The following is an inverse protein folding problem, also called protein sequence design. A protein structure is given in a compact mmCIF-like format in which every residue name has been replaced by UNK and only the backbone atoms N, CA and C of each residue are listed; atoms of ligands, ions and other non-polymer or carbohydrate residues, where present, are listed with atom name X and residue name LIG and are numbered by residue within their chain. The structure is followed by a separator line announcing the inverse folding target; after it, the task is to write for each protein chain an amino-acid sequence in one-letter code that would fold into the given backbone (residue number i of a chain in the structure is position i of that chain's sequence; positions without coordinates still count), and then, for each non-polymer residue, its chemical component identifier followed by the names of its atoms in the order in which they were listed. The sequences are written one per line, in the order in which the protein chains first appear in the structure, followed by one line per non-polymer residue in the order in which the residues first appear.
data_IF_881418588105
#
_entry.id   IF_881418588105
#
_cell.length_a   1.000
_cell.length_b   1.000
_cell.length_c   1.000
_cell.angle_alpha   90.00
_cell.angle_beta   90.00
_cell.angle_gamma   90.00
#
_symmetry.space_group_name_H-M   'P 1'
#
loop_
_entity.id
_entity.type
_entity.pdbx_description
1 polymer ?
#
# COMPACT_ATOMS: atom_id res chain seq x y z
N UNK A 1 41.23 1.56 -13.95
CA UNK A 1 40.11 0.81 -14.18
C UNK A 1 39.51 0.32 -12.70
N UNK A 2 38.71 0.62 -13.16
CA UNK A 2 37.93 0.11 -11.08
C UNK A 2 37.66 -1.92 -11.66
N UNK A 3 38.33 -2.49 -11.07
CA UNK A 3 38.00 -3.77 -11.04
C UNK A 3 36.80 -3.87 -10.37
N UNK A 4 35.68 -5.26 -11.42
CA UNK A 4 34.72 -5.09 -11.27
C UNK A 4 34.88 -6.32 -10.06
N UNK A 5 33.69 -6.07 -9.00
CA UNK A 5 33.68 -5.98 -7.55
C UNK A 5 31.90 -7.33 -7.36
N UNK A 6 32.09 -8.43 -7.54
CA UNK A 6 30.85 -9.29 -7.25
C UNK A 6 30.42 -8.74 -5.62
N UNK A 7 29.78 -8.10 -6.09
CA UNK A 7 28.78 -7.76 -4.79
C UNK A 7 27.64 -8.47 -4.42
N UNK A 8 27.71 -8.92 -3.26
CA UNK A 8 26.45 -9.74 -2.58
C UNK A 8 25.85 -9.03 -1.32
N UNK A 9 24.10 -9.03 -1.74
CA UNK A 9 23.63 -8.20 0.03
C UNK A 9 21.59 -8.72 -0.81
N UNK A 10 21.17 -8.41 0.78
CA UNK A 10 19.94 -8.49 0.50
C UNK A 10 19.32 -6.89 0.82
N UNK A 11 18.31 -6.95 0.16
CA UNK A 11 17.16 -5.70 0.28
C UNK A 11 16.24 -5.88 1.08
N UNK A 12 15.12 -5.10 1.90
CA UNK A 12 14.06 -5.62 1.76
C UNK A 12 13.27 -4.64 2.28
N UNK A 13 11.70 -4.39 1.96
CA UNK A 13 10.31 -3.54 2.43
C UNK A 13 9.59 -4.10 2.71
N UNK A 14 8.67 -3.60 3.88
CA UNK A 14 7.80 -4.47 4.18
C UNK A 14 6.45 -4.20 3.46
N UNK A 15 5.45 -5.20 3.17
CA UNK A 15 4.01 -4.58 3.02
C UNK A 15 3.42 -3.60 4.02
N UNK A 16 2.14 -3.44 3.17
CA UNK A 16 1.31 -2.20 4.34
C UNK A 16 -0.04 -2.68 4.19
N UNK A 17 -0.67 -1.55 5.42
CA UNK A 17 -2.09 -2.09 5.42
C UNK A 17 -3.09 -0.86 5.93
N UNK A 18 -4.16 -0.29 5.06
CA UNK A 18 -4.52 0.86 5.04
C UNK A 18 -5.51 0.63 6.80
N UNK A 19 -5.55 1.48 7.61
CA UNK A 19 -6.26 1.43 8.93
C UNK A 19 -7.12 2.39 8.97
N UNK A 20 -7.11 3.40 8.22
CA UNK A 20 -8.15 4.82 8.15
C UNK A 20 -7.92 5.53 6.63
N UNK A 21 -8.88 6.21 5.93
CA UNK A 21 -8.82 6.81 5.11
C UNK A 21 -8.44 6.39 3.79
N UNK A 22 -9.18 4.59 3.87
CA UNK A 22 -8.90 4.20 2.15
C UNK A 22 -9.51 4.92 1.31
N UNK A 23 -9.15 5.18 -0.02
CA UNK A 23 -9.64 5.33 -1.22
C UNK A 23 -9.68 7.50 -1.12
N UNK A 24 -8.75 7.56 -0.06
CA UNK A 24 -8.95 9.13 -0.22
C UNK A 24 -7.73 9.85 -0.48
N UNK A 25 -6.40 9.11 -0.89
CA UNK A 25 -5.30 9.57 -0.94
C UNK A 25 -4.85 10.37 -2.43
N UNK A 26 -5.77 9.37 -3.04
CA UNK A 26 -5.49 9.94 -4.73
C UNK A 26 -7.06 11.22 -4.58
N UNK A 27 -7.62 11.70 -3.28
CA UNK A 27 -8.14 12.56 -3.52
C UNK A 27 -7.68 14.11 -2.88
N UNK A 28 -6.14 13.54 -2.66
CA UNK A 28 -5.79 14.46 -1.57
C UNK A 28 -5.81 14.44 -0.65
N UNK A 29 -6.37 13.58 0.02
CA UNK A 29 -6.60 13.65 1.45
C UNK A 29 -5.87 12.43 2.20
N UNK A 30 -5.42 12.85 3.76
CA UNK A 30 -4.94 12.44 4.30
C UNK A 30 -5.34 10.48 4.67
N UNK A 31 -4.13 9.60 4.59
CA UNK A 31 -4.52 8.04 4.92
C UNK A 31 -4.02 7.98 6.43
N UNK A 32 -4.21 6.88 7.01
CA UNK A 32 -4.04 6.01 7.80
C UNK A 32 -3.05 5.20 7.58
N UNK A 33 -1.83 4.64 7.57
CA UNK A 33 -1.39 3.85 6.57
C UNK A 33 -0.21 3.23 8.24
N UNK A 34 -0.13 1.47 7.77
CA UNK A 34 1.06 0.76 9.11
C UNK A 34 1.21 -0.32 8.22
N UNK A 35 2.83 -0.33 8.09
CA UNK A 35 3.57 -1.58 7.51
C UNK A 35 3.18 -2.42 8.53
N UNK A 36 3.16 -3.72 7.87
CA UNK A 36 3.32 -4.84 8.42
C UNK A 36 4.50 -5.80 8.33
N UNK A 37 4.66 -6.96 9.21
CA UNK A 37 5.90 -7.61 9.36
C UNK A 37 6.42 -8.76 8.26
N UNK A 38 5.13 -8.90 7.40
CA UNK A 38 5.00 -9.58 5.95
C UNK A 38 6.67 -8.66 4.80
N UNK A 39 7.36 -9.06 4.47
CA UNK A 39 8.08 -8.56 3.67
C UNK A 39 8.48 -9.33 2.32
N UNK A 40 8.48 -8.12 0.90
CA UNK A 40 9.64 -8.86 0.24
C UNK A 40 10.95 -7.92 0.42
N UNK A 41 11.16 -9.46 0.36
CA UNK A 41 13.18 -9.38 0.20
C UNK A 41 13.32 -9.68 -0.80
N UNK A 42 14.70 -9.14 -1.87
CA UNK A 42 15.78 -9.44 -2.84
C UNK A 42 17.22 -9.48 -2.52
N UNK A 43 17.34 -11.03 -2.63
CA UNK A 43 18.39 -11.17 -2.75
C UNK A 43 19.54 -10.60 -4.18
N UNK A 44 20.29 -9.82 -4.01
CA UNK A 44 21.78 -9.08 -4.79
C UNK A 44 23.06 -10.08 -5.64
N UNK A 45 23.10 -10.46 -6.76
CA UNK A 45 24.75 -10.20 -6.83
C UNK A 45 24.82 -10.00 -8.25
N UNK A 46 25.89 -8.92 -7.90
CA UNK A 46 26.03 -8.19 -9.00
C UNK A 46 26.94 -9.00 -10.43
N UNK A 47 26.73 -8.66 -11.59
CA UNK A 47 27.48 -9.27 -12.61
C UNK A 47 29.00 -8.71 -13.06
N UNK A 48 29.40 -9.18 -14.00
CA UNK A 48 30.08 -8.24 -14.78
C UNK A 48 29.84 -7.70 -16.20
N UNK A 49 28.52 -8.20 -16.58
CA UNK A 49 27.74 -7.74 -17.73
C UNK A 49 26.86 -6.35 -17.51
N UNK A 50 26.08 -6.34 -18.89
CA UNK A 50 24.76 -5.53 -18.41
C UNK A 50 23.78 -5.84 -18.58
N UNK A 51 23.48 -7.20 -17.99
CA UNK A 51 22.01 -8.09 -18.08
C UNK A 51 21.76 -7.50 -16.45
N UNK A 52 20.36 -7.35 -16.94
CA UNK A 52 19.69 -7.67 -15.09
C UNK A 52 18.80 -9.13 -15.60
N UNK A 53 19.10 -10.06 -14.58
CA UNK A 53 18.32 -11.18 -14.34
C UNK A 53 17.53 -11.43 -13.01
N UNK A 54 16.57 -11.47 -12.95
CA UNK A 54 15.33 -11.79 -12.17
C UNK A 54 14.75 -13.17 -12.04
N UNK A 55 14.30 -13.54 -10.37
CA UNK A 55 13.12 -14.43 -10.93
C UNK A 55 13.12 -14.51 -9.43
N UNK A 56 11.38 -14.85 -9.11
CA UNK A 56 10.17 -15.14 -7.98
C UNK A 56 10.04 -16.61 -7.69
N UNK A 57 11.04 -17.67 -7.04
CA UNK A 57 11.04 -19.18 -7.05
C UNK A 57 9.51 -19.54 -6.31
N UNK A 58 9.06 -18.70 -5.43
CA UNK A 58 7.94 -18.75 -4.99
C UNK A 58 6.71 -18.85 -5.92
N UNK A 59 6.75 -17.61 -6.44
CA UNK A 59 5.39 -17.61 -7.58
C UNK A 59 5.61 -18.76 -8.73
N UNK A 60 6.87 -19.26 -9.20
CA UNK A 60 6.96 -20.33 -10.30
C UNK A 60 7.97 -20.14 -10.97
N UNK A 61 8.29 -20.45 -11.63
CA UNK A 61 9.32 -20.43 -12.93
C UNK A 61 9.09 -19.23 -14.30
N UNK A 62 7.60 -19.54 -14.31
CA UNK A 62 7.14 -18.01 -15.39
C UNK A 62 7.45 -16.65 -14.42
N UNK A 63 7.96 -16.78 -13.16
CA UNK A 63 8.12 -15.10 -12.70
C UNK A 63 9.49 -14.92 -12.67
N UNK A 64 9.59 -14.47 -14.05
CA UNK A 64 11.10 -14.62 -14.14
C UNK A 64 11.18 -13.71 -15.42
N UNK A 65 12.72 -13.23 -15.46
CA UNK A 65 12.69 -12.20 -16.98
C UNK A 65 13.91 -11.75 -17.10
N UNK A 66 14.51 -11.08 -18.08
CA UNK A 66 15.64 -10.75 -18.05
C UNK A 66 15.96 -9.10 -19.04
N UNK A 67 16.44 -8.10 -17.94
CA UNK A 67 17.01 -6.62 -19.18
C UNK A 67 18.26 -6.62 -19.33
N UNK A 68 18.22 -6.05 -20.57
CA UNK A 68 19.70 -5.50 -21.43
C UNK A 68 19.58 -3.90 -20.65
N UNK A 69 20.19 -3.36 -19.47
CA UNK A 69 20.43 -2.16 -19.72
C UNK A 69 20.95 -1.22 -20.45
N UNK A 70 21.63 -1.98 -21.68
CA UNK A 70 21.95 -0.59 -22.76
C UNK A 70 20.47 -0.66 -23.75
N UNK A 71 19.49 -1.54 -24.16
CA UNK A 71 18.72 -1.35 -24.46
C UNK A 71 16.78 -1.74 -23.57
N UNK A 72 17.25 -1.08 -22.63
CA UNK A 72 15.75 -1.29 -21.81
C UNK A 72 14.38 -1.14 -22.71
N UNK A 73 14.17 0.13 -23.84
CA UNK A 73 13.23 0.72 -24.27
C UNK A 73 12.67 -0.23 -25.33
N UNK A 74 13.67 -1.37 -26.02
CA UNK A 74 12.98 -2.35 -26.84
C UNK A 74 12.06 -3.46 -26.18
N UNK A 75 12.40 -3.71 -24.86
CA UNK A 75 12.06 -4.63 -24.05
C UNK A 75 10.24 -4.75 -24.10
N UNK A 76 9.66 -5.87 -25.00
CA UNK A 76 8.06 -5.71 -24.63
C UNK A 76 7.77 -6.45 -23.27
N UNK A 77 6.77 -6.05 -22.90
CA UNK A 77 6.41 -6.16 -21.36
C UNK A 77 5.14 -6.36 -21.06
N UNK A 78 5.00 -6.90 -20.23
CA UNK A 78 3.27 -7.43 -19.41
C UNK A 78 3.30 -7.88 -17.81
N UNK A 79 2.77 -7.86 -17.38
CA UNK A 79 2.76 -8.00 -15.63
C UNK A 79 3.74 -7.23 -14.86
N UNK A 80 3.87 -7.79 -13.80
CA UNK A 80 4.63 -7.41 -12.81
C UNK A 80 5.86 -6.48 -13.13
N UNK A 81 6.66 -7.04 -14.68
CA UNK A 81 7.71 -6.94 -15.35
C UNK A 81 7.83 -5.52 -15.60
N UNK A 82 6.52 -4.77 -15.92
CA UNK A 82 6.36 -3.53 -16.32
C UNK A 82 6.87 -2.23 -15.11
N UNK A 83 6.28 -2.78 -13.90
CA UNK A 83 6.87 -1.71 -12.91
C UNK A 83 8.81 -1.64 -12.45
N UNK A 84 9.44 -3.11 -12.94
CA UNK A 84 10.44 -3.21 -12.83
C UNK A 84 11.43 -2.45 -13.43
N UNK A 85 10.84 -2.84 -15.17
CA UNK A 85 11.30 -2.06 -16.29
C UNK A 85 11.04 -0.54 -16.57
N UNK A 86 9.93 -0.01 -15.89
CA UNK A 86 9.61 1.52 -15.97
C UNK A 86 10.65 2.14 -15.09
N UNK A 87 11.05 1.46 -13.57
CA UNK A 87 11.96 1.97 -12.57
C UNK A 87 13.51 2.49 -13.61
N UNK A 88 13.32 1.11 -14.09
CA UNK A 88 14.97 1.08 -14.59
C UNK A 88 15.23 2.04 -15.70
N UNK A 89 14.21 2.30 -16.51
CA UNK A 89 14.09 3.41 -17.94
C UNK A 89 14.02 4.87 -17.31
N UNK A 90 13.53 5.01 -15.92
CA UNK A 90 13.65 6.56 -15.26
C UNK A 90 15.14 6.44 -14.38
N UNK A 91 15.60 5.86 -14.23
CA UNK A 91 16.80 5.31 -13.35
C UNK A 91 17.56 5.78 -14.78
N UNK A 92 17.65 5.47 -15.85
CA UNK A 92 18.60 5.56 -17.01
C UNK A 92 18.54 6.95 -16.97
N UNK A 93 16.73 7.38 -17.38
CA UNK A 93 16.62 8.90 -17.63
C UNK A 93 17.52 9.95 -17.04
N UNK A 94 17.78 9.80 -15.75
CA UNK A 94 18.12 10.42 -14.59
C UNK A 94 19.58 10.11 -14.17
N UNK A 95 20.06 9.45 -15.01
CA UNK A 95 21.76 9.17 -14.75
C UNK A 95 22.05 8.34 -13.46
N UNK A 96 21.29 7.26 -13.30
CA UNK A 96 20.79 6.56 -11.81
C UNK A 96 21.33 5.17 -12.62
N UNK A 97 21.17 4.74 -13.48
CA UNK A 97 21.46 3.43 -13.67
C UNK A 97 22.62 2.81 -13.21
N UNK A 98 22.44 1.75 -12.40
CA UNK A 98 24.07 1.04 -11.87
C UNK A 98 25.04 0.57 -13.28
N UNK A 99 26.42 0.73 -13.23
CA UNK A 99 27.25 0.51 -13.92
C UNK A 99 27.74 -1.25 -14.42
N UNK A 100 26.67 -1.84 -13.57
CA UNK A 100 26.91 -3.24 -14.27
C UNK A 100 25.26 -4.10 -13.59
N UNK A 101 25.11 -4.99 -14.22
CA UNK A 101 24.13 -5.98 -14.52
C UNK A 101 23.79 -6.68 -13.00
N UNK A 102 23.03 -7.26 -12.62
CA UNK A 102 22.89 -7.83 -11.33
C UNK A 102 21.91 -8.98 -11.46
N UNK A 103 22.35 -9.98 -10.76
CA UNK A 103 21.08 -11.28 -10.35
C UNK A 103 20.04 -11.26 -9.35
N UNK A 104 18.81 -10.90 -9.50
CA UNK A 104 17.87 -10.39 -8.14
C UNK A 104 16.92 -11.92 -8.21
N UNK A 105 17.14 -12.44 -6.84
CA UNK A 105 15.62 -13.62 -6.57
C UNK A 105 15.10 -12.85 -5.49
N UNK A 106 13.50 -12.84 -5.88
CA UNK A 106 12.64 -12.60 -5.19
C UNK A 106 11.88 -13.09 -3.90
N UNK A 107 12.23 -12.98 -2.92
CA UNK A 107 12.01 -13.99 -1.68
C UNK A 107 10.42 -13.01 -1.08
N UNK A 108 9.63 -13.06 -1.58
CA UNK A 108 7.94 -12.22 -0.65
C UNK A 108 7.10 -13.18 -0.10
N UNK A 109 6.87 -13.13 1.23
CA UNK A 109 5.97 -13.02 1.93
C UNK A 109 4.46 -12.30 2.18
N UNK A 110 4.61 -10.84 1.31
CA UNK A 110 3.16 -10.05 1.34
C UNK A 110 2.67 -10.97 0.01
N UNK A 111 1.27 -11.21 -0.07
CA UNK A 111 0.07 -12.03 -0.29
C UNK A 111 -0.05 -10.77 -1.31
N UNK A 112 0.25 -11.58 -2.57
CA UNK A 112 0.29 -11.22 -3.96
C UNK A 112 -1.45 -10.96 -4.34
N UNK A 113 -1.67 -9.42 -4.61
CA UNK A 113 -3.02 -9.23 -4.88
C UNK A 113 -4.15 -9.13 -4.10
N UNK A 114 -3.74 -9.37 -2.32
CA UNK A 114 -4.40 -9.33 -1.37
C UNK A 114 -4.71 -7.92 -0.90
N UNK A 115 -3.76 -6.95 -1.05
CA UNK A 115 -4.63 -5.28 -0.74
C UNK A 115 -3.43 -5.01 0.06
N UNK A 116 -1.92 -5.58 0.49
CA UNK A 116 -0.97 -5.47 0.94
C UNK A 116 0.19 -4.81 0.58
N UNK A 117 -0.12 -4.50 -0.66
CA UNK A 117 0.81 -3.21 -1.46
C UNK A 117 2.09 -4.19 -1.55
N UNK A 118 2.07 -5.56 -2.31
CA UNK A 118 3.13 -6.42 -3.05
C UNK A 118 3.60 -5.88 -3.57
N UNK A 119 3.29 -5.05 -4.70
CA UNK A 119 3.72 -4.53 -5.97
C UNK A 119 4.69 -3.34 -5.40
N UNK A 120 4.02 -2.53 -4.52
CA UNK A 120 4.78 -1.10 -3.71
C UNK A 120 6.16 -2.00 -2.98
N UNK A 121 6.00 -2.42 -2.12
CA UNK A 121 7.14 -3.38 -1.44
C UNK A 121 8.04 -3.87 -1.99
N UNK A 122 7.88 -4.67 -3.39
CA UNK A 122 8.79 -4.98 -4.26
C UNK A 122 8.94 -4.23 -5.13
N UNK A 123 8.99 -2.89 -5.56
CA UNK A 123 9.40 -1.79 -6.39
C UNK A 123 10.06 -1.00 -5.20
N UNK A 124 10.14 -0.41 -4.16
CA UNK A 124 10.99 -0.13 -3.25
C UNK A 124 12.06 -0.78 -2.83
N UNK A 125 12.07 -2.24 -2.49
CA UNK A 125 13.14 -3.48 -2.55
C UNK A 125 14.01 -3.49 -3.60
N UNK A 126 13.30 -3.15 -4.92
CA UNK A 126 13.84 -3.32 -6.17
C UNK A 126 14.64 -1.42 -6.58
N UNK A 127 14.52 -0.70 -6.46
CA UNK A 127 14.75 0.51 -5.95
C UNK A 127 15.96 0.84 -5.31
N UNK A 128 15.62 0.30 -3.82
CA UNK A 128 16.79 0.56 -2.89
C UNK A 128 18.19 -0.01 -3.48
N UNK A 129 17.67 -1.39 -4.25
CA UNK A 129 18.92 -2.28 -4.84
C UNK A 129 19.53 -1.66 -5.77
N UNK A 130 18.90 -1.00 -6.75
CA UNK A 130 19.23 -0.17 -8.11
C UNK A 130 20.26 0.95 -7.37
N UNK A 131 19.67 1.66 -5.98
CA UNK A 131 20.19 2.90 -5.38
C UNK A 131 21.85 2.18 -4.91
N UNK A 132 21.62 1.10 -3.96
CA UNK A 132 23.04 0.82 -3.24
C UNK A 132 23.82 0.01 -4.55
N UNK A 133 23.84 -0.17 -5.37
CA UNK A 133 24.27 -1.02 -6.68
C UNK A 133 25.12 0.59 -7.67
N UNK A 134 24.25 1.77 -7.40
CA UNK A 134 24.66 3.13 -8.64
C UNK A 134 25.64 3.62 -7.89
N UNK A 135 25.53 3.65 -6.08
CA UNK A 135 25.87 4.46 -5.10
C UNK A 135 24.97 5.63 -4.79
N UNK A 136 24.05 6.07 -5.93
CA UNK A 136 23.16 7.56 -5.46
C UNK A 136 21.84 6.33 -4.46
N UNK A 137 22.75 7.05 -2.99
CA UNK A 137 21.15 6.51 -1.67
C UNK A 137 20.48 8.00 -1.61
N UNK A 138 18.81 7.55 -1.51
CA UNK A 138 18.27 8.48 -1.38
C UNK A 138 17.58 8.89 0.14
N UNK A 139 16.57 9.85 0.14
CA UNK A 139 15.99 9.26 1.55
C UNK A 139 15.32 8.57 1.61
N UNK A 140 14.19 7.96 2.40
CA UNK A 140 12.90 6.99 2.22
C UNK A 140 11.58 7.43 1.49
N UNK A 141 11.88 9.39 1.86
CA UNK A 141 10.71 9.98 0.96
C UNK A 141 11.28 10.21 -0.81
N UNK A 142 12.29 10.37 -1.22
CA UNK A 142 12.42 10.64 -2.24
C UNK A 142 12.24 8.67 -3.17
N UNK A 143 12.84 8.15 -2.46
CA UNK A 143 12.61 6.29 -2.78
C UNK A 143 11.18 6.13 -2.47
N UNK A 144 9.96 6.58 -1.98
CA UNK A 144 8.91 6.33 -1.93
C UNK A 144 8.02 7.57 -3.47
N UNK A 145 9.06 8.64 -3.18
CA UNK A 145 8.40 8.86 -5.01
C UNK A 145 9.29 8.21 -6.39
N UNK A 146 10.54 8.05 -5.78
CA UNK A 146 10.95 7.32 -7.34
C UNK A 146 9.72 5.54 -7.49
N UNK A 147 9.71 5.26 -6.29
CA UNK A 147 8.59 4.34 -6.49
C UNK A 147 7.11 4.24 -7.15
N UNK A 148 6.65 5.38 -6.82
CA UNK A 148 5.36 6.12 -7.17
C UNK A 148 5.14 6.57 -8.54
N UNK A 149 6.46 7.10 -8.87
CA UNK A 149 6.92 7.71 -10.80
C UNK A 149 6.61 5.72 -11.30
N UNK A 150 7.47 5.42 -10.96
CA UNK A 150 7.21 3.56 -11.94
C UNK A 150 6.42 3.03 -11.92
N UNK A 151 5.51 3.12 -10.58
CA UNK A 151 4.35 2.27 -10.36
C UNK A 151 2.42 3.12 -10.94
N UNK A 152 2.61 3.91 -10.57
CA UNK A 152 1.40 4.66 -10.99
C UNK A 152 1.43 6.19 -12.21
N UNK A 153 2.53 6.62 -11.95
CA UNK A 153 2.87 8.19 -12.59
C UNK A 153 3.29 7.52 -14.17
N UNK A 154 3.74 6.91 -14.51
CA UNK A 154 4.85 5.87 -15.52
C UNK A 154 3.79 5.87 -16.66
N UNK A 155 2.39 4.71 -16.00
CA UNK A 155 1.19 3.85 -16.09
C UNK A 155 0.37 5.37 -16.35
N UNK A 156 0.49 6.52 -15.84
CA UNK A 156 -0.67 7.45 -15.56
C UNK A 156 -2.18 6.14 -14.52
N UNK A 157 -1.72 5.39 -13.97
CA UNK A 157 -2.70 4.43 -13.00
C UNK A 157 -3.09 5.53 -12.30
N UNK A 158 -4.57 5.21 -11.53
CA UNK A 158 -5.02 5.93 -10.74
C UNK A 158 -5.12 6.05 -9.23
N UNK A 159 -3.98 5.27 -8.82
CA UNK A 159 -3.62 5.37 -7.39
C UNK A 159 -3.06 6.60 -6.88
N UNK A 160 -2.57 6.65 -5.45
CA UNK A 160 -2.01 7.68 -4.44
C UNK A 160 -0.86 7.17 -4.49
N UNK A 161 0.21 7.48 -3.69
CA UNK A 161 1.42 7.25 -3.03
C UNK A 161 1.45 6.96 -1.88
N UNK A 162 0.76 6.52 -0.67
CA UNK A 162 0.37 5.91 0.54
C UNK A 162 0.91 4.56 0.39
N UNK A 163 1.24 3.93 -0.46
CA UNK A 163 1.49 2.52 -0.41
C UNK A 163 3.10 2.48 -0.31
N UNK A 164 3.90 3.36 -1.27
CA UNK A 164 5.17 3.64 -1.71
C UNK A 164 6.03 4.24 -0.59
N UNK A 165 5.10 5.52 0.12
CA UNK A 165 5.62 5.92 1.34
C UNK A 165 5.44 4.84 2.62
N UNK A 166 4.43 4.04 2.96
CA UNK A 166 4.59 3.14 3.94
C UNK A 166 5.22 2.13 3.74
N UNK A 167 5.74 1.64 2.55
CA UNK A 167 6.79 0.57 2.42
C UNK A 167 8.24 1.07 2.43
N UNK A 168 8.26 2.53 2.01
CA UNK A 168 9.66 2.80 1.98
C UNK A 168 9.99 3.04 3.81
N UNK A 169 8.74 3.80 4.19
CA UNK A 169 9.30 4.57 5.51
C UNK A 169 9.30 4.31 6.73
N UNK A 170 8.35 2.62 6.78
CA UNK A 170 7.87 2.12 7.49
C UNK A 170 7.39 2.33 8.79
N UNK A 171 6.80 1.59 9.41
CA UNK A 171 6.18 2.13 11.16
C UNK A 171 4.97 2.78 10.67
N UNK A 172 3.86 2.98 11.68
CA UNK A 172 2.57 3.70 11.78
C UNK A 172 2.80 4.97 10.97
N UNK A 173 2.25 5.59 10.23
CA UNK A 173 2.37 6.65 9.74
C UNK A 173 0.66 7.35 9.55
N UNK A 174 0.37 8.52 9.31
CA UNK A 174 -0.29 9.63 9.02
C UNK A 174 0.42 9.89 7.03
N UNK A 175 -0.31 9.81 6.55
CA UNK A 175 0.11 10.18 5.26
C UNK A 175 -0.49 11.08 4.95
N UNK A 176 -0.04 12.58 4.42
CA UNK A 176 -0.52 13.51 4.15
C UNK A 176 -0.17 14.37 3.06
N UNK A 177 -0.38 15.26 1.89
CA UNK A 177 0.30 15.43 1.15
C UNK A 177 0.59 16.86 1.27
N UNK A 178 0.22 17.52 2.45
CA UNK A 178 -0.20 18.98 2.94
C UNK A 178 0.97 19.02 4.22
N UNK A 179 1.76 18.22 4.57
CA UNK A 179 2.86 17.83 5.55
C UNK A 179 4.44 17.91 4.72
N UNK A 180 5.17 18.79 5.35
CA UNK A 180 6.23 18.83 4.66
C UNK A 180 6.57 17.64 3.85
N UNK A 181 7.08 16.90 4.62
CA UNK A 181 7.54 15.51 4.16
C UNK A 181 6.55 14.65 3.49
N UNK A 182 5.49 14.81 3.68
CA UNK A 182 4.78 14.35 3.25
C UNK A 182 3.56 13.08 4.10
N UNK A 183 4.39 12.94 5.09
CA UNK A 183 3.84 12.30 6.27
C UNK A 183 4.18 12.76 8.06
N UNK A 184 3.74 11.69 8.72
CA UNK A 184 3.77 12.02 10.19
C UNK A 184 3.95 10.82 10.71
N UNK A 185 4.88 10.51 11.33
CA UNK A 185 4.96 9.10 12.22
C UNK A 185 4.35 8.90 13.40
N UNK A 186 3.52 8.28 13.77
CA UNK A 186 2.57 8.08 14.58
C UNK A 186 2.86 7.35 15.30
N UNK A 187 2.45 7.07 16.74
CA UNK A 187 3.11 6.12 18.36
C UNK A 187 3.11 4.88 18.14
N UNK A 188 3.64 4.27 19.09
CA UNK A 188 3.37 2.84 19.24
C UNK A 188 2.15 2.27 19.17
N UNK A 189 1.58 1.11 18.46
CA UNK A 189 0.25 0.69 18.41
C UNK A 189 -0.03 0.25 19.94
N UNK A 190 -0.90 0.18 20.51
CA UNK A 190 -1.92 -0.79 21.30
C UNK A 190 -2.37 -1.63 21.28
N UNK A 191 -2.66 -2.12 20.08
CA UNK A 191 -3.27 -3.24 19.56
C UNK A 191 -2.15 -4.07 18.37
N UNK A 192 -2.76 -5.34 18.02
CA UNK A 192 -2.33 -5.98 16.90
C UNK A 192 -3.53 -5.99 15.99
N UNK A 193 -2.80 -6.20 14.74
CA UNK A 193 -3.86 -6.65 13.81
C UNK A 193 -3.60 -8.46 13.03
N UNK A 194 -4.76 -8.62 13.09
CA UNK A 194 -5.11 -10.33 11.99
C UNK A 194 -5.35 -9.76 10.88
N UNK A 195 -4.95 -10.58 9.83
CA UNK A 195 -5.27 -10.36 8.45
C UNK A 195 -5.81 -11.33 7.99
N UNK A 196 -6.97 -11.45 7.09
CA UNK A 196 -7.67 -12.56 6.32
C UNK A 196 -7.81 -12.28 5.02
N UNK A 197 -7.18 -13.03 4.53
CA UNK A 197 -7.42 -13.20 3.11
C UNK A 197 -8.41 -14.07 2.33
N UNK A 198 -9.57 -13.72 1.66
CA UNK A 198 -10.56 -13.80 0.91
C UNK A 198 -10.39 -15.37 0.03
N UNK A 199 -8.94 -15.13 -0.50
CA UNK A 199 -8.81 -15.54 -1.41
C UNK A 199 -9.25 -15.40 -2.43
N UNK A 200 -10.31 -14.55 -2.94
CA UNK A 200 -11.15 -13.66 -4.18
C UNK A 200 -10.21 -12.59 -4.63
N UNK A 201 -10.42 -12.66 -6.33
CA UNK A 201 -9.89 -12.17 -7.26
C UNK A 201 -10.45 -11.05 -7.08
N UNK A 202 -9.43 -9.74 -7.73
CA UNK A 202 -9.81 -8.95 -7.59
C UNK A 202 -9.46 -7.69 -9.05
N UNK A 203 -10.67 -6.62 -9.56
CA UNK A 203 -9.97 -5.88 -10.03
C UNK A 203 -9.80 -4.52 -9.91
N UNK A 204 -8.76 -4.10 -9.48
CA UNK A 204 -8.10 -3.62 -8.77
C UNK A 204 -8.21 -1.97 -9.79
N UNK A 205 -7.97 -2.39 -10.90
CA UNK A 205 -7.55 -0.79 -11.91
C UNK A 205 -8.62 -0.43 -12.13
N UNK A 206 -10.32 -1.08 -12.53
CA UNK A 206 -11.32 -0.94 -12.29
C UNK A 206 -11.64 -0.26 -11.25
N UNK A 207 -11.44 -0.50 -10.13
CA UNK A 207 -12.32 0.20 -8.70
C UNK A 207 -11.86 0.66 -8.37
N UNK A 208 -10.40 1.19 -8.45
CA UNK A 208 -9.86 2.36 -7.98
C UNK A 208 -10.22 3.97 -9.30
N UNK A 209 -10.19 3.49 -10.31
CA UNK A 209 -10.82 4.31 -11.70
C UNK A 209 -12.04 4.65 -10.99
N UNK A 210 -13.26 3.62 -10.63
CA UNK A 210 -14.31 4.28 -10.31
C UNK A 210 -14.63 5.01 -9.50
N UNK A 211 -13.88 4.23 -8.05
CA UNK A 211 -14.04 5.76 -7.17
C UNK A 211 -12.60 6.35 -6.93
N UNK A 212 -12.21 6.56 -7.42
CA UNK A 212 -11.22 8.05 -7.99
C UNK A 212 -12.10 9.51 -8.59
N UNK A 213 -13.08 9.03 -10.10
CA UNK A 213 -13.51 9.58 -11.11
C UNK A 213 -14.43 9.91 -10.41
N UNK A 214 -15.69 8.96 -10.42
CA UNK A 214 -17.09 9.47 -9.44
C UNK A 214 -17.27 10.59 -8.96
N UNK A 215 -16.16 10.30 -7.48
CA UNK A 215 -15.71 11.56 -7.07
C UNK A 215 -14.97 12.92 -7.04
N UNK A 216 -14.04 12.57 -8.09
CA UNK A 216 -13.41 13.79 -8.47
C UNK A 216 -14.63 14.54 -9.36
N UNK A 217 -15.01 13.82 -9.87
CA UNK A 217 -16.43 14.75 -10.98
C UNK A 217 -17.03 15.36 -10.27
N UNK A 218 -17.71 15.25 -9.22
CA UNK A 218 -18.48 15.72 -8.18
C UNK A 218 -17.75 16.51 -7.60
N UNK A 219 -16.47 16.81 -7.54
CA UNK A 219 -15.57 17.87 -6.73
C UNK A 219 -15.82 18.99 -7.22
N UNK A 220 -15.20 18.43 -9.00
CA UNK A 220 -14.90 19.80 -9.82
C UNK A 220 -15.94 20.06 -10.47
N UNK A 221 -17.25 20.01 -10.47
CA UNK A 221 -18.39 20.51 -11.03
C UNK A 221 -19.05 21.29 -9.49
N UNK A 222 -18.43 20.81 -8.54
CA UNK A 222 -18.90 22.00 -7.60
C UNK A 222 -17.74 22.36 -6.64
N UNK A 223 -16.99 23.07 -7.30
CA UNK A 223 -15.84 23.82 -7.00
C UNK A 223 -14.74 23.98 -6.35
N UNK A 224 -14.28 22.43 -6.35
CA UNK A 224 -13.53 21.84 -6.26
C UNK A 224 -12.69 21.61 -4.52
N UNK A 225 -13.90 22.23 -3.58
CA UNK A 225 -13.49 22.13 -2.28
C UNK A 225 -14.69 21.24 -1.63
N UNK A 226 -14.59 20.38 -0.85
CA UNK A 226 -15.32 19.15 -0.29
C UNK A 226 -16.26 20.17 0.52
N UNK A 227 -15.92 20.66 1.38
CA UNK A 227 -16.59 21.43 2.53
C UNK A 227 -17.25 22.79 2.54
N UNK A 228 -16.95 22.84 0.99
CA UNK A 228 -18.17 24.43 0.09
C UNK A 228 -19.17 23.74 -0.65
N UNK A 229 -19.54 22.42 -1.08
CA UNK A 229 -20.18 21.39 -1.66
C UNK A 229 -21.35 22.00 -1.12
N UNK A 230 -22.46 22.25 -1.95
CA UNK A 230 -24.11 22.91 -1.76
C UNK A 230 -24.55 21.10 -1.70
N UNK A 231 -25.06 21.07 -0.21
CA UNK A 231 -25.46 19.26 -0.71
C UNK A 231 -27.34 19.84 -1.19
N UNK A 232 -27.43 20.62 -0.86
CA UNK A 232 -29.47 20.40 -1.38
C UNK A 232 -29.42 20.36 -2.82
N UNK A 233 -28.09 20.99 -3.79
CA UNK A 233 -28.17 21.17 -4.87
C UNK A 233 -27.88 19.56 -5.70
N UNK A 234 -27.40 18.61 -4.82
CA UNK A 234 -27.10 17.21 -5.37
C UNK A 234 -28.18 16.37 -5.37
N UNK A 235 -27.78 15.05 -6.65
CA UNK A 235 -29.06 14.48 -6.71
C UNK A 235 -28.72 13.55 -5.78
N UNK A 236 -29.22 12.69 -5.25
CA UNK A 236 -29.42 11.42 -4.16
C UNK A 236 -28.07 10.76 -4.15
N UNK A 237 -27.54 10.67 -5.84
CA UNK A 237 -26.39 9.63 -5.20
C UNK A 237 -25.14 10.35 -4.94
N UNK A 238 -24.93 11.36 -6.07
CA UNK A 238 -23.98 12.36 -5.89
C UNK A 238 -23.80 12.52 -4.12
N UNK A 239 -24.91 12.80 -3.41
CA UNK A 239 -25.43 13.11 -1.98
C UNK A 239 -24.63 12.15 -1.40
N UNK A 240 -24.94 11.14 -1.30
CA UNK A 240 -24.34 9.64 -0.83
C UNK A 240 -22.86 9.97 -0.67
N UNK A 241 -22.09 10.01 -1.79
CA UNK A 241 -20.77 9.93 -2.55
C UNK A 241 -20.08 11.11 -1.62
N UNK A 242 -20.72 12.05 -1.46
CA UNK A 242 -19.94 13.63 -0.54
C UNK A 242 -20.34 13.40 0.48
N UNK A 243 -21.02 12.79 0.99
CA UNK A 243 -21.26 12.40 2.88
C UNK A 243 -20.17 11.39 3.12
N UNK A 244 -20.58 10.46 2.72
CA UNK A 244 -19.18 9.57 2.58
C UNK A 244 -18.07 9.79 2.75
N UNK A 245 -17.98 10.16 1.62
CA UNK A 245 -16.23 10.84 1.71
C UNK A 245 -15.73 11.83 2.58
N UNK A 246 -16.82 12.64 2.67
CA UNK A 246 -16.56 13.24 4.09
C UNK A 246 -16.57 12.93 5.66
N UNK A 247 -17.65 12.05 5.67
CA UNK A 247 -17.71 11.62 7.01
C UNK A 247 -16.10 9.82 6.81
N UNK A 248 -15.36 9.62 5.56
CA UNK A 248 -14.66 9.23 5.67
C UNK A 248 -13.44 9.55 6.02
N UNK A 249 -13.18 11.05 5.71
CA UNK A 249 -12.29 12.02 6.21
C UNK A 249 -12.32 12.22 7.58
N UNK A 250 -13.40 12.48 8.23
CA UNK A 250 -13.26 12.65 9.54
C UNK A 250 -12.87 11.91 10.46
N UNK A 251 -13.00 10.52 9.95
CA UNK A 251 -12.88 8.96 10.74
C UNK A 251 -11.33 9.01 10.55
N UNK A 252 -10.64 9.66 9.87
CA UNK A 252 -9.22 9.23 9.25
C UNK A 252 -8.76 10.48 10.71
N UNK A 253 -9.11 12.05 10.22
CA UNK A 253 -8.87 13.17 11.77
C UNK A 253 -9.15 12.50 12.84
N UNK A 254 -10.10 12.07 13.33
CA UNK A 254 -10.24 11.57 14.59
C UNK A 254 -9.18 10.50 14.84
N UNK A 255 -9.26 9.26 14.37
CA UNK A 255 -8.37 8.39 14.24
C UNK A 255 -6.78 8.74 14.77
N UNK A 256 -6.56 9.28 13.78
CA UNK A 256 -4.86 9.97 13.83
C UNK A 256 -4.78 10.95 15.13
N UNK A 257 -5.65 11.79 15.41
CA UNK A 257 -5.62 12.45 16.45
C UNK A 257 -5.22 11.57 17.70
N UNK A 258 -6.14 10.42 18.25
CA UNK A 258 -6.25 9.36 18.81
C UNK A 258 -4.58 8.58 18.84
N UNK A 259 -3.97 8.30 17.51
CA UNK A 259 -2.81 7.40 17.50
C UNK A 259 -1.76 8.10 18.06
N UNK A 260 -1.83 9.64 18.32
CA UNK A 260 -0.57 10.44 18.48
C UNK A 260 -0.70 10.66 19.89
N UNK A 261 -1.56 9.59 20.44
CA UNK A 261 -1.57 10.28 22.28
C UNK A 261 -1.22 8.34 23.11
N UNK A 262 -0.56 8.42 24.31
CA UNK A 262 0.24 8.06 24.37
C UNK A 262 -0.77 6.40 25.33
N UNK A 263 -1.89 6.66 25.77
CA UNK A 263 -3.25 6.12 25.51
C UNK A 263 -4.02 5.84 25.02
N UNK A 264 -3.83 5.38 23.85
CA UNK A 264 -5.27 5.16 22.80
C UNK A 264 -6.35 4.24 23.54
N UNK A 265 -7.68 4.61 23.40
CA UNK A 265 -8.45 3.53 23.04
C UNK A 265 -8.43 2.94 22.30
N UNK A 266 -8.12 1.25 22.41
CA UNK A 266 -7.97 0.75 21.56
C UNK A 266 -9.98 0.66 20.51
N UNK A 267 -10.64 0.17 21.78
CA UNK A 267 -12.28 0.28 21.44
C UNK A 267 -12.27 0.99 20.68
N UNK A 268 -12.49 2.27 20.91
CA UNK A 268 -13.05 3.96 19.65
C UNK A 268 -12.59 4.12 18.97
N UNK A 269 -10.66 3.13 18.68
CA UNK A 269 -10.07 3.32 17.03
C UNK A 269 -10.50 1.68 16.74
N UNK A 270 -11.26 0.52 17.15
CA UNK A 270 -11.58 -0.14 16.39
C UNK A 270 -13.18 -0.21 16.17
N UNK A 271 -14.32 0.81 17.10
CA UNK A 271 -15.35 1.38 16.50
C UNK A 271 -15.14 2.28 15.36
N UNK A 272 -14.06 3.21 15.44
CA UNK A 272 -13.96 4.11 14.15
C UNK A 272 -13.43 3.34 12.64
N UNK A 273 -12.90 1.69 13.26
CA UNK A 273 -12.81 1.22 12.06
C UNK A 273 -13.66 0.32 11.24
N UNK A 274 -14.88 0.14 12.13
CA UNK A 274 -15.74 -0.54 11.63
C UNK A 274 -16.84 0.68 10.89
N UNK A 275 -17.25 1.52 11.61
CA UNK A 275 -17.80 3.00 10.85
C UNK A 275 -16.74 3.35 9.82
N UNK A 276 -15.26 2.66 9.27
CA UNK A 276 -14.69 3.24 7.95
C UNK A 276 -15.07 2.38 7.66
N UNK A 277 -15.52 0.77 7.80
CA UNK A 277 -15.70 -0.36 6.86
C UNK A 277 -17.56 -0.57 6.10
N UNK A 278 -18.09 0.28 7.16
CA UNK A 278 -19.45 0.63 6.33
C UNK A 278 -19.31 1.51 5.06
N UNK A 279 -18.96 2.87 5.32
CA UNK A 279 -18.76 3.25 4.30
C UNK A 279 -18.23 2.68 2.91
N UNK A 280 -16.76 1.95 2.97
CA UNK A 280 -16.39 1.53 1.90
C UNK A 280 -17.50 0.33 1.14
N UNK A 281 -18.48 -0.42 2.25
CA UNK A 281 -19.15 -1.44 1.90
C UNK A 281 -20.70 -0.71 1.32
N UNK A 282 -21.05 0.37 2.16
CA UNK A 282 -22.02 0.80 1.79
C UNK A 282 -22.23 1.95 0.61
N UNK A 283 -21.32 2.88 0.55
CA UNK A 283 -21.13 4.03 -0.06
C UNK A 283 -20.32 3.59 -1.36
N UNK A 284 -18.91 3.25 -1.20
CA UNK A 284 -18.12 2.68 -2.55
C UNK A 284 -18.00 1.70 -2.81
N UNK A 285 -18.90 0.81 -2.20
CA UNK A 285 -19.33 -0.70 -2.98
C UNK A 285 -18.41 -1.70 -3.28
N UNK A 286 -17.19 -1.39 -2.39
CA UNK A 286 -16.12 -2.40 -2.41
C UNK A 286 -16.09 -3.86 -2.05
N UNK A 287 -16.71 -4.14 -0.86
CA UNK A 287 -16.88 -5.03 -0.19
C UNK A 287 -17.30 -6.19 -0.54
N UNK A 288 -17.52 -7.51 -0.53
CA UNK A 288 -18.16 -8.53 -0.31
C UNK A 288 -18.84 -9.53 -0.11
N UNK A 289 -19.58 -10.24 0.19
CA UNK A 289 -20.15 -10.89 1.05
C UNK A 289 -18.70 -12.19 2.22
N UNK A 290 -18.06 -12.12 1.24
CA UNK A 290 -16.97 -13.01 1.90
C UNK A 290 -16.46 -12.29 2.93
N UNK A 291 -15.65 -11.25 2.70
CA UNK A 291 -15.10 -10.30 3.09
C UNK A 291 -16.32 -9.72 4.47
N UNK A 292 -17.68 -9.08 4.32
CA UNK A 292 -18.56 -9.49 5.35
C UNK A 292 -18.79 -10.43 6.29
N UNK A 293 -18.70 -11.70 6.04
CA UNK A 293 -18.36 -13.11 6.96
C UNK A 293 -17.13 -12.78 7.74
N UNK A 294 -16.25 -13.03 7.07
CA UNK A 294 -14.61 -13.00 8.00
C UNK A 294 -15.14 -11.38 8.73
N UNK A 295 -15.42 -10.70 8.69
CA UNK A 295 -15.54 -9.21 9.75
C UNK A 295 -16.59 -9.57 10.72
N UNK A 296 -17.59 -10.44 10.35
CA UNK A 296 -18.30 -10.72 11.46
C UNK A 296 -18.12 -11.43 12.64
N UNK A 297 -16.82 -12.59 11.57
CA UNK A 297 -16.81 -13.99 12.24
C UNK A 297 -15.32 -13.15 13.55
N UNK A 298 -14.69 -12.10 12.75
CA UNK A 298 -13.53 -11.43 13.67
C UNK A 298 -14.06 -11.09 15.10
N UNK A 299 -15.20 -10.45 14.96
CA UNK A 299 -15.69 -9.28 15.61
C UNK A 299 -16.35 -10.76 16.97
N UNK A 300 -17.46 -10.99 16.18
CA UNK A 300 -17.52 -12.35 17.61
C UNK A 300 -16.83 -13.02 17.98
N UNK A 301 -15.54 -13.34 17.33
CA UNK A 301 -14.21 -13.93 18.33
C UNK A 301 -13.47 -12.58 18.98
N UNK A 302 -14.14 -11.66 19.09
CA UNK A 302 -13.42 -10.58 20.17
C UNK A 302 -12.29 -9.70 19.66
N UNK A 303 -12.64 -9.34 18.50
CA UNK A 303 -11.83 -8.70 18.07
C UNK A 303 -12.99 -6.90 17.93
N UNK A 304 -11.80 -5.85 17.92
CA UNK A 304 -12.39 -4.18 18.40
C UNK A 304 -13.26 -3.70 17.10
N UNK A 305 -12.74 -4.10 16.44
CA UNK A 305 -12.86 -3.53 14.96
C UNK A 305 -12.16 -4.41 13.78
N UNK A 306 -13.22 -4.49 12.97
CA UNK A 306 -12.73 -4.84 11.25
C UNK A 306 -12.90 -4.54 10.04
N UNK A 307 -12.36 -4.69 9.08
CA UNK A 307 -12.49 -3.64 7.99
C UNK A 307 -11.92 -4.38 6.50
N UNK A 308 -12.69 -4.54 5.70
CA UNK A 308 -11.96 -4.66 4.59
C UNK A 308 -10.77 -3.68 4.18
N UNK A 309 -9.87 -3.65 3.58
CA UNK A 309 -8.25 -3.12 3.06
C UNK A 309 -7.72 -3.13 1.41
N UNK A 310 -7.59 -1.91 1.36
CA UNK A 310 -6.86 -1.87 -0.52
C UNK A 310 -8.15 -1.54 -1.27
N UNK A 311 -7.96 -1.61 -2.55
CA UNK A 311 -8.64 -1.75 -3.61
C UNK A 311 -10.31 -1.93 -3.43
N UNK A 312 -10.38 -3.27 -2.88
CA UNK A 312 -11.43 -4.23 -2.73
C UNK A 312 -12.00 -4.75 -3.56
N UNK A 313 -13.54 -4.99 -3.46
CA UNK A 313 -14.12 -6.42 -4.40
C UNK A 313 -13.74 -8.03 -4.16
N UNK A 314 -13.03 -7.82 -2.77
CA UNK A 314 -12.33 -9.14 -2.86
C UNK A 314 -10.75 -8.46 -1.93
N UNK A 315 -9.89 -9.87 -2.51
CA UNK A 315 -8.13 -9.42 -1.46
C UNK A 315 -8.29 -9.93 0.12
N UNK A 316 -8.12 -8.81 1.00
CA UNK A 316 -8.10 -8.88 2.14
C UNK A 316 -8.63 -8.30 3.46
N UNK A 317 -9.36 -8.67 4.32
CA UNK A 317 -9.73 -7.77 5.87
C UNK A 317 -8.58 -7.68 6.48
N UNK A 318 -8.54 -6.71 7.63
CA UNK A 318 -7.92 -6.53 8.59
C UNK A 318 -9.37 -6.93 10.21
N UNK A 319 -8.66 -6.99 11.06
CA UNK A 319 -9.37 -7.16 12.42
C UNK A 319 -8.25 -6.70 13.63
N UNK A 320 -9.10 -5.83 14.03
CA UNK A 320 -8.04 -4.61 15.23
C UNK A 320 -8.06 -5.82 16.79
N UNK A 321 -7.21 -5.96 17.15
CA UNK A 321 -7.27 -7.26 18.85
C UNK A 321 -6.40 -6.06 19.61
N UNK A 322 -7.21 -5.84 20.60
CA UNK A 322 -6.13 -5.23 21.96
C UNK A 322 -5.05 -5.77 22.05
N UNK A 323 -4.19 -4.83 22.79
CA UNK A 323 -2.98 -5.86 23.58
C UNK A 323 -3.37 -5.69 25.25
N UNK A 324 -3.07 -6.62 25.95
CA UNK A 324 -3.51 -6.79 27.05
C UNK A 324 -1.78 -6.44 27.92
N UNK A 325 -1.49 -5.14 29.08
CA UNK A 325 -0.63 -4.94 29.54
C UNK A 325 0.44 -4.73 28.41
N UNK A 326 0.41 -4.07 27.07
CA UNK A 326 1.18 -3.53 26.40
C UNK A 326 1.59 -4.90 25.33
N UNK A 327 1.65 -6.23 25.92
CA UNK A 327 1.65 -7.25 25.10
C UNK A 327 0.92 -7.78 24.33
N UNK A 328 0.57 -8.97 22.74
CA UNK A 328 0.27 -9.25 22.08
C UNK A 328 -0.81 -10.83 23.23
N UNK A 329 -1.92 -10.59 23.23
CA UNK A 329 -3.03 -11.53 23.60
C UNK A 329 -3.07 -12.87 22.69
N UNK A 330 -2.32 -13.73 22.54
CA UNK A 330 -1.68 -15.00 21.46
C UNK A 330 -3.07 -15.77 21.32
N UNK A 331 -3.99 -15.80 22.62
CA UNK A 331 -5.02 -16.92 22.77
C UNK A 331 -5.62 -16.05 21.67
N UNK A 332 -6.40 -14.79 22.27
CA UNK A 332 -7.13 -14.23 21.21
C UNK A 332 -7.03 -13.87 19.67
N UNK A 333 -5.49 -13.49 19.60
CA UNK A 333 -4.92 -13.64 18.08
C UNK A 333 -5.54 -14.75 17.31
N UNK A 334 -4.75 -16.14 18.29
CA UNK A 334 -5.13 -17.33 17.33
C UNK A 334 -6.82 -17.44 17.40
N UNK A 335 -7.83 -17.53 18.33
CA UNK A 335 -9.28 -17.41 18.32
C UNK A 335 -9.63 -16.69 16.98
N UNK A 336 -9.11 -15.65 16.56
CA UNK A 336 -9.79 -14.21 15.41
C UNK A 336 -9.21 -15.22 14.05
N UNK A 337 -7.88 -15.90 14.47
CA UNK A 337 -7.14 -16.45 13.18
C UNK A 337 -8.14 -17.77 12.14
N UNK A 338 -8.49 -18.43 13.54
CA UNK A 338 -9.37 -19.39 13.34
C UNK A 338 -11.02 -19.50 13.02
N UNK A 339 -11.11 -18.31 13.17
CA UNK A 339 -13.00 -17.81 13.22
C UNK A 339 -12.82 -17.31 11.46
N UNK A 340 -12.15 -16.65 10.87
CA UNK A 340 -11.65 -16.10 9.57
C UNK A 340 -11.23 -17.03 8.36
#
# INVERSE_FOLDING_TARGET
MDSFVNRKFTVSAPGRVCLYGEHQDYLGMPSVVMAVNLRCKIHIEERGDRIVVWSSPKLGEDFSGKFDLDNLETSEISGVQNHLLSSLILAKREGRLPKYGWNATIDSDVPVQAGCSSSSALLVAWIAAMQRLSGHITTEIELAGQAFQAEVSYFDAPGGNMDQIACSVGGALRVDPNEKDGYIKLGNSSFDLVLGDSNAPKDTIGILSRCKFDRLDILVKNGGVWDEIDLQKLNKVDLHLVEGTIRNRDIERTASSKLLIENQSVEELGALMSEHHSILRDVLKISTPKIEKMCDAAINAGAVGAKIFGSGRGGCMIAMVPKSNGKSDLSLLAQIKSSI
#
